data_IF_369334804645
#
_entry.id   IF_369334804645
#
_cell.length_a   1.000
_cell.length_b   1.000
_cell.length_c   1.000
_cell.angle_alpha   90.00
_cell.angle_beta   90.00
_cell.angle_gamma   90.00
#
_symmetry.space_group_name_H-M   'P 1'
#
loop_
_entity.id
_entity.type
_entity.pdbx_description
1 polymer ?
#
# COMPACT_ATOMS: atom_id res chain seq x y z
N UNK A 1 -16.82 -55.64 -19.93
CA UNK A 1 -16.40 -55.09 -21.39
C UNK A 1 -16.45 -53.89 -20.67
N UNK A 2 -17.25 -52.92 -20.07
CA UNK A 2 -17.57 -52.15 -19.76
C UNK A 2 -16.30 -51.17 -18.66
N UNK A 3 -15.80 -51.91 -17.60
CA UNK A 3 -15.27 -51.66 -16.67
C UNK A 3 -13.60 -51.38 -17.15
N UNK A 4 -12.94 -52.08 -18.28
CA UNK A 4 -11.81 -51.94 -18.43
C UNK A 4 -11.87 -50.69 -19.52
N UNK A 5 -12.80 -50.19 -20.46
CA UNK A 5 -12.64 -48.87 -21.18
C UNK A 5 -12.64 -47.49 -19.98
N UNK A 6 -13.32 -47.48 -18.91
CA UNK A 6 -13.51 -46.68 -18.20
C UNK A 6 -12.11 -46.74 -17.17
N UNK A 7 -11.26 -47.78 -17.02
CA UNK A 7 -9.97 -47.51 -16.20
C UNK A 7 -9.01 -46.84 -17.12
N UNK A 8 -9.01 -46.95 -18.51
CA UNK A 8 -7.65 -46.49 -19.36
C UNK A 8 -7.91 -45.15 -19.90
N UNK A 9 -9.08 -44.85 -19.35
CA UNK A 9 -9.51 -43.12 -19.78
C UNK A 9 -9.15 -42.48 -18.65
N UNK A 10 -9.94 -43.07 -17.11
CA UNK A 10 -9.25 -42.14 -15.95
C UNK A 10 -7.53 -42.29 -15.73
N UNK A 11 -6.90 -43.46 -16.08
CA UNK A 11 -5.45 -43.24 -15.87
C UNK A 11 -4.84 -42.15 -16.80
N UNK A 12 -5.61 -41.89 -18.45
CA UNK A 12 -4.86 -41.06 -18.97
C UNK A 12 -4.89 -39.95 -18.96
N UNK A 13 -6.39 -39.64 -18.35
CA UNK A 13 -7.00 -38.43 -17.56
C UNK A 13 -5.99 -37.82 -16.74
N UNK A 14 -5.73 -38.64 -15.31
CA UNK A 14 -4.56 -38.18 -14.17
C UNK A 14 -3.30 -38.08 -15.17
N UNK A 15 -2.85 -38.91 -15.96
CA UNK A 15 -1.37 -38.36 -16.42
C UNK A 15 -1.68 -36.92 -16.66
N UNK A 16 -2.74 -36.65 -17.44
CA UNK A 16 -2.76 -34.67 -18.06
C UNK A 16 -3.19 -33.96 -17.17
N UNK A 17 -3.46 -34.52 -15.95
CA UNK A 17 -3.59 -33.70 -14.64
C UNK A 17 -2.37 -33.34 -14.22
N UNK A 18 -1.39 -34.84 -13.86
CA UNK A 18 0.09 -34.19 -13.32
C UNK A 18 0.60 -33.60 -14.65
N UNK A 19 0.50 -33.45 -16.27
CA UNK A 19 1.37 -32.17 -16.56
C UNK A 19 0.83 -31.19 -16.15
N UNK A 20 -0.52 -30.78 -16.05
CA UNK A 20 -0.86 -29.49 -15.98
C UNK A 20 -0.56 -29.03 -14.48
N UNK A 21 -0.29 -29.90 -13.61
CA UNK A 21 0.13 -29.59 -12.17
C UNK A 21 1.44 -29.37 -12.44
N UNK A 22 2.22 -30.04 -12.86
CA UNK A 22 3.82 -29.58 -12.80
C UNK A 22 3.80 -28.30 -13.32
N UNK A 23 2.83 -27.93 -14.77
CA UNK A 23 3.10 -27.01 -15.44
C UNK A 23 2.92 -25.72 -14.91
N UNK A 24 1.93 -25.99 -13.78
CA UNK A 24 1.32 -24.86 -13.04
C UNK A 24 1.98 -24.39 -11.79
N UNK A 25 3.10 -25.86 -11.03
CA UNK A 25 3.73 -25.54 -9.94
C UNK A 25 5.10 -25.01 -10.47
N UNK A 26 5.49 -24.79 -11.88
CA UNK A 26 6.78 -24.10 -12.69
C UNK A 26 6.10 -22.51 -12.49
N UNK A 27 4.82 -22.81 -13.14
CA UNK A 27 4.40 -20.97 -13.06
C UNK A 27 4.25 -20.42 -11.60
N UNK A 28 4.16 -21.04 -10.97
CA UNK A 28 3.79 -20.55 -9.13
C UNK A 28 5.27 -20.19 -8.98
N UNK A 29 6.29 -21.18 -8.54
CA UNK A 29 7.37 -20.55 -8.33
C UNK A 29 7.82 -19.62 -9.28
N UNK A 30 7.76 -19.41 -10.42
CA UNK A 30 8.10 -18.48 -10.79
C UNK A 30 7.50 -16.71 -10.55
N UNK A 31 5.98 -16.82 -10.74
CA UNK A 31 5.81 -15.61 -10.38
C UNK A 31 5.95 -15.72 -8.38
N UNK A 32 6.31 -16.84 -7.75
CA UNK A 32 7.26 -16.30 -6.59
C UNK A 32 8.11 -15.82 -6.26
N UNK A 33 9.30 -16.34 -7.11
CA UNK A 33 10.26 -15.38 -7.42
C UNK A 33 10.29 -14.15 -8.09
N UNK A 34 9.62 -13.89 -8.57
CA UNK A 34 9.36 -12.15 -9.40
C UNK A 34 8.73 -11.40 -7.82
N UNK A 35 7.91 -12.40 -7.24
CA UNK A 35 6.88 -11.46 -6.56
C UNK A 35 8.10 -11.14 -5.40
N UNK A 36 8.94 -11.96 -4.91
CA UNK A 36 9.86 -11.42 -3.98
C UNK A 36 11.50 -10.94 -4.39
N UNK A 37 11.32 -10.81 -5.73
CA UNK A 37 11.99 -10.03 -6.66
C UNK A 37 11.76 -8.43 -6.23
N UNK A 38 10.22 -7.89 -6.46
CA UNK A 38 9.54 -6.73 -6.44
C UNK A 38 9.78 -5.91 -4.86
N UNK A 39 9.39 -6.66 -4.04
CA UNK A 39 9.67 -6.76 -2.40
C UNK A 39 10.92 -6.25 -1.96
N UNK A 40 11.74 -6.97 -2.59
CA UNK A 40 13.02 -6.86 -2.14
C UNK A 40 13.62 -5.52 -2.83
N UNK A 41 13.23 -5.38 -3.97
CA UNK A 41 14.02 -4.26 -5.23
C UNK A 41 13.45 -2.88 -4.08
N UNK A 42 12.16 -2.91 -4.17
CA UNK A 42 11.43 -1.58 -3.95
C UNK A 42 10.35 -1.95 -2.72
N UNK A 43 10.80 -1.60 -1.31
CA UNK A 43 9.88 -1.92 -0.60
C UNK A 43 8.35 -0.36 -0.39
N UNK A 44 9.33 0.28 -1.24
CA UNK A 44 7.99 2.00 -1.10
C UNK A 44 8.27 2.27 -2.72
N UNK A 45 8.61 1.69 -3.39
CA UNK A 45 8.08 2.30 -5.27
C UNK A 45 6.57 2.12 -5.24
N UNK A 46 5.90 2.88 -5.01
CA UNK A 46 4.25 3.31 -5.81
C UNK A 46 4.04 2.97 -6.95
N UNK A 47 5.06 1.82 -7.90
CA UNK A 47 4.86 1.68 -9.06
C UNK A 47 3.43 1.03 -9.00
N UNK A 48 2.42 1.65 -9.76
CA UNK A 48 0.83 1.18 -10.02
C UNK A 48 1.25 0.44 -11.60
N UNK A 49 0.39 -0.47 -11.84
CA UNK A 49 -0.16 -1.35 -12.53
C UNK A 49 -1.45 -0.81 -13.05
N UNK A 50 -1.43 -0.41 -14.41
CA UNK A 50 -2.79 -0.01 -14.96
C UNK A 50 -3.42 -1.39 -15.83
N UNK A 51 -4.40 -2.03 -15.00
CA UNK A 51 -4.72 -3.32 -16.21
C UNK A 51 -6.85 -3.20 -16.22
N UNK A 52 -6.44 -2.96 -17.82
CA UNK A 52 -7.49 -2.44 -18.45
C UNK A 52 -8.66 -3.89 -18.55
N UNK A 53 -10.25 -3.57 -18.31
CA UNK A 53 -11.08 -4.75 -18.28
C UNK A 53 -10.93 -5.06 -17.68
N UNK A 54 -10.64 -4.58 -15.69
CA UNK A 54 -10.57 -5.00 -14.76
C UNK A 54 -10.91 -3.90 -13.80
N UNK A 55 -11.64 -4.59 -12.23
CA UNK A 55 -11.54 -3.75 -11.37
C UNK A 55 -11.56 -3.80 -9.96
N UNK A 56 -11.22 -3.32 -8.81
CA UNK A 56 -10.46 -3.17 -7.92
C UNK A 56 -11.23 -2.95 -6.81
N UNK A 57 -11.95 -3.51 -5.76
CA UNK A 57 -13.24 -3.23 -4.93
C UNK A 57 -12.97 -2.67 -3.71
N UNK A 58 -11.26 -2.98 -3.43
CA UNK A 58 -10.81 -3.23 -2.01
C UNK A 58 -11.91 -4.13 -0.80
N UNK A 59 -11.60 -3.53 0.23
CA UNK A 59 -12.63 -4.12 1.57
C UNK A 59 -13.25 -2.68 2.06
N UNK A 60 -12.89 -1.77 1.52
CA UNK A 60 -13.42 -0.43 1.90
C UNK A 60 -13.63 0.92 0.69
N UNK A 61 -14.55 1.55 0.73
CA UNK A 61 -14.45 2.90 0.01
C UNK A 61 -13.35 4.28 0.45
N UNK A 62 -12.80 4.88 -0.24
CA UNK A 62 -12.03 6.05 0.57
C UNK A 62 -12.98 7.05 0.01
N UNK A 63 -12.63 7.23 -1.53
CA UNK A 63 -13.23 8.63 -2.51
C UNK A 63 -13.73 7.99 -3.78
N UNK A 64 -14.75 8.63 -4.00
CA UNK A 64 -14.91 8.69 -5.44
C UNK A 64 -14.84 9.98 -6.03
N UNK A 65 -14.20 10.12 -7.05
CA UNK A 65 -13.54 11.71 -7.81
C UNK A 65 -14.67 11.52 -9.21
N UNK A 66 -15.07 12.61 -9.74
CA UNK A 66 -15.94 12.20 -10.72
C UNK A 66 -14.70 13.45 -12.23
N UNK A 67 -15.09 12.82 -13.23
CA UNK A 67 -14.37 14.10 -14.21
C UNK A 67 -12.80 13.63 -14.39
N UNK A 68 -12.55 12.42 -13.83
CA UNK A 68 -11.17 12.34 -14.16
C UNK A 68 -10.81 11.38 -14.93
N UNK A 69 -9.13 11.46 -15.24
CA UNK A 69 -8.56 10.44 -15.97
C UNK A 69 -7.94 9.59 -15.43
N UNK A 70 -7.89 8.42 -16.39
CA UNK A 70 -6.90 7.07 -15.96
C UNK A 70 -5.57 7.98 -14.59
N UNK A 71 -4.79 8.79 -15.83
CA UNK A 71 -3.43 9.36 -15.16
C UNK A 71 -3.85 9.81 -13.91
N UNK A 72 -4.35 10.88 -13.46
CA UNK A 72 -4.95 11.14 -12.34
C UNK A 72 -5.64 10.52 -11.10
N UNK A 73 -6.81 9.69 -11.80
CA UNK A 73 -7.02 8.25 -10.42
C UNK A 73 -5.41 7.33 -10.58
N UNK A 74 -4.56 7.86 -10.80
CA UNK A 74 -3.94 6.83 -10.16
C UNK A 74 -2.59 7.54 -9.42
N UNK A 75 -2.79 9.12 -9.90
CA UNK A 75 -2.10 10.25 -9.26
C UNK A 75 -2.75 10.79 -7.66
N UNK A 76 -4.23 10.48 -7.48
CA UNK A 76 -5.13 10.78 -6.66
C UNK A 76 -4.92 9.31 -5.57
N UNK A 77 -5.18 8.22 -6.26
CA UNK A 77 -4.46 7.03 -5.42
C UNK A 77 -3.15 6.89 -4.81
N UNK A 78 -2.02 7.34 -5.43
CA UNK A 78 -0.77 7.69 -4.95
C UNK A 78 -0.51 8.37 -3.65
N UNK A 79 -1.40 9.73 -4.19
CA UNK A 79 -0.98 10.80 -2.75
C UNK A 79 -1.84 10.54 -1.56
N UNK A 80 -2.81 9.51 -1.85
CA UNK A 80 -3.78 9.16 -0.68
C UNK A 80 -3.29 7.74 -0.13
N UNK A 81 -2.74 8.14 1.20
CA UNK A 81 -2.17 6.91 2.42
C UNK A 81 -3.08 5.88 2.27
N UNK A 82 -4.33 6.24 2.23
CA UNK A 82 -5.20 5.21 2.51
C UNK A 82 -5.70 4.17 1.54
N UNK A 83 -5.25 4.62 0.10
CA UNK A 83 -5.69 3.97 -1.13
C UNK A 83 -4.57 2.86 -1.33
N UNK A 84 -5.01 1.65 -0.92
CA UNK A 84 -4.62 0.74 -1.67
C UNK A 84 -4.62 0.10 -3.32
N UNK A 85 -5.53 0.71 -3.61
CA UNK A 85 -5.80 0.52 -5.31
C UNK A 85 -7.18 1.68 -5.57
N UNK A 86 -7.26 1.68 -7.14
CA UNK A 86 -8.40 2.01 -7.39
C UNK A 86 -9.24 1.68 -9.20
N UNK A 87 -10.60 1.89 -9.01
CA UNK A 87 -11.32 1.89 -10.24
C UNK A 87 -11.25 2.78 -10.91
N UNK A 88 -10.60 3.13 -12.57
CA UNK A 88 -11.48 4.10 -13.46
C UNK A 88 -12.30 3.55 -14.31
N UNK A 89 -13.24 4.58 -14.68
CA UNK A 89 -14.10 3.86 -16.34
C UNK A 89 -13.76 5.36 -16.68
N UNK A 90 -13.48 4.76 -17.77
CA UNK A 90 -13.26 5.59 -19.44
C UNK A 90 -14.93 6.11 -19.98
N UNK A 91 -15.73 5.84 -19.82
CA UNK A 91 -17.02 6.41 -20.16
C UNK A 91 -17.68 7.41 -19.38
N UNK A 92 -17.82 6.85 -17.97
CA UNK A 92 -18.71 7.92 -16.75
C UNK A 92 -16.86 8.77 -16.42
N UNK A 93 -16.05 8.67 -16.47
CA UNK A 93 -14.74 9.22 -16.20
C UNK A 93 -14.93 9.40 -14.08
N UNK A 94 -15.31 8.17 -13.82
CA UNK A 94 -15.48 8.19 -12.34
C UNK A 94 -14.20 7.22 -12.39
N UNK A 95 -13.68 7.91 -10.87
CA UNK A 95 -12.40 7.27 -10.14
C UNK A 95 -13.03 7.35 -8.60
N UNK A 96 -13.04 5.75 -8.58
CA UNK A 96 -13.32 4.96 -7.62
C UNK A 96 -12.03 4.78 -6.16
N UNK A 97 -11.73 5.38 -5.53
CA UNK A 97 -10.17 4.83 -4.38
C UNK A 97 -10.86 4.04 -3.52
N UNK A 98 -9.85 3.04 -3.28
CA UNK A 98 -10.12 1.97 -2.27
C UNK A 98 -9.26 1.70 -1.61
N UNK A 99 -9.90 0.99 -0.65
CA UNK A 99 -8.62 0.56 0.85
C UNK A 99 -8.90 -0.55 1.25
N UNK A 100 -7.69 -1.36 1.89
CA UNK A 100 -7.67 -2.64 1.89
C UNK A 100 -7.57 -3.99 0.84
N UNK A 101 -7.45 -5.35 1.13
CA UNK A 101 -6.94 -6.15 0.28
C UNK A 101 -8.04 -7.01 -0.37
N UNK A 102 -8.55 -6.03 -1.25
CA UNK A 102 -9.62 -6.34 -2.25
C UNK A 102 -9.04 -7.21 -3.58
N UNK A 103 -9.96 -8.19 -4.10
CA UNK A 103 -9.60 -8.95 -5.19
C UNK A 103 -10.03 -8.37 -6.38
N UNK A 104 -8.87 -8.19 -7.68
CA UNK A 104 -8.92 -8.05 -8.84
C UNK A 104 -9.94 -9.18 -9.62
N UNK A 105 -10.92 -8.06 -10.23
CA UNK A 105 -12.08 -8.87 -10.83
C UNK A 105 -12.16 -8.47 -12.17
N UNK A 106 -12.69 -9.52 -13.19
CA UNK A 106 -13.06 -8.92 -14.78
C UNK A 106 -14.18 -8.13 -14.36
N UNK A 107 -14.23 -6.92 -15.05
CA UNK A 107 -15.23 -6.12 -15.07
C UNK A 107 -15.23 -5.48 -16.41
N UNK A 108 -16.68 -4.55 -16.84
CA UNK A 108 -17.20 -4.00 -18.16
C UNK A 108 -15.13 -3.60 -18.95
N UNK A 109 -15.08 -3.59 -20.03
CA UNK A 109 -13.74 -3.37 -20.73
C UNK A 109 -13.66 -1.57 -20.86
N UNK A 110 -14.72 -1.09 -20.33
CA UNK A 110 -14.67 0.21 -19.91
C UNK A 110 -13.79 0.46 -18.73
N UNK A 111 -13.92 -0.51 -17.65
CA UNK A 111 -13.05 -0.48 -16.53
C UNK A 111 -11.53 -0.66 -16.45
N UNK A 112 -11.18 0.18 -15.44
CA UNK A 112 -9.73 -0.26 -15.68
C UNK A 112 -9.35 0.45 -13.82
N UNK A 113 -8.76 -1.25 -13.27
CA UNK A 113 -7.75 -1.65 -12.22
C UNK A 113 -6.35 -0.57 -12.22
N UNK A 114 -6.47 -0.19 -11.41
CA UNK A 114 -5.00 0.67 -11.24
C UNK A 114 -4.46 0.47 -9.60
N UNK A 115 -3.55 -0.46 -9.51
CA UNK A 115 -3.40 -1.05 -8.20
C UNK A 115 -1.87 -1.27 -8.09
N UNK A 116 -0.95 -1.54 -6.96
CA UNK A 116 0.50 -1.71 -6.98
C UNK A 116 1.19 -3.15 -8.02
N UNK A 117 2.00 -2.76 -7.96
CA UNK A 117 2.80 -3.99 -8.54
C UNK A 117 2.76 -4.80 -7.84
N UNK A 118 3.18 -5.11 -6.38
CA UNK A 118 3.22 -6.07 -5.57
C UNK A 118 1.67 -6.77 -5.22
N UNK A 119 0.54 -5.93 -5.72
CA UNK A 119 -0.39 -6.66 -5.62
C UNK A 119 -1.02 -7.05 -7.17
N UNK A 120 -0.58 -6.81 -7.86
CA UNK A 120 -1.43 -7.06 -9.33
C UNK A 120 -0.17 -8.83 -9.31
N UNK A 121 1.31 -8.99 -8.74
CA UNK A 121 1.73 -10.26 -9.10
C UNK A 121 1.26 -11.02 -7.85
N UNK A 122 0.78 -10.41 -6.47
CA UNK A 122 0.02 -11.50 -5.35
C UNK A 122 -1.09 -12.03 -5.79
N UNK A 123 -2.07 -11.06 -6.60
CA UNK A 123 -3.27 -11.62 -7.38
C UNK A 123 -3.27 -12.62 -8.22
N UNK A 124 -2.15 -12.42 -8.91
CA UNK A 124 -1.50 -13.86 -10.08
C UNK A 124 -1.24 -15.01 -9.27
N UNK A 125 -0.44 -15.03 -8.42
CA UNK A 125 0.22 -15.99 -7.14
C UNK A 125 -0.95 -16.53 -6.47
N UNK A 126 -2.02 -15.65 -6.06
CA UNK A 126 -3.44 -16.60 -5.70
C UNK A 126 -4.34 -17.15 -6.61
N UNK A 127 -4.32 -16.31 -8.11
CA UNK A 127 -4.77 -17.60 -8.87
C UNK A 127 -4.74 -18.58 -9.50
N UNK A 128 -2.90 -18.80 -9.66
CA UNK A 128 -2.07 -20.15 -9.67
C UNK A 128 -2.30 -20.91 -8.39
N UNK A 129 -2.36 -20.73 -7.37
CA UNK A 129 -2.11 -21.62 -6.00
C UNK A 129 -4.17 -22.28 -5.99
N UNK A 130 -5.20 -21.53 -6.61
CA UNK A 130 -5.95 -22.15 -6.88
C UNK A 130 -6.46 -23.08 -7.80
N UNK A 131 -5.35 -22.53 -8.63
CA UNK A 131 -5.51 -23.39 -9.80
C UNK A 131 -4.60 -25.05 -9.52
N UNK A 132 -3.68 -24.96 -8.87
CA UNK A 132 -3.37 -26.09 -8.64
C UNK A 132 -3.88 -26.91 -7.48
N UNK A 133 -4.54 -26.09 -6.63
CA UNK A 133 -5.56 -27.07 -5.58
C UNK A 133 -6.82 -27.37 -6.59
N UNK A 134 -7.44 -26.61 -7.49
CA UNK A 134 -8.44 -27.25 -8.25
C UNK A 134 -7.81 -28.37 -9.11
N UNK A 135 -6.64 -28.69 -9.68
CA UNK A 135 -5.56 -29.58 -10.47
C UNK A 135 -6.38 -31.08 -9.47
N UNK A 136 -5.39 -30.49 -8.07
CA UNK A 136 -5.12 -31.70 -6.96
C UNK A 136 -6.25 -32.31 -6.59
N UNK A 137 -7.43 -31.21 -6.68
CA UNK A 137 -8.69 -32.08 -6.08
C UNK A 137 -9.21 -33.42 -6.88
N UNK A 138 -9.34 -32.44 -8.32
CA UNK A 138 -9.61 -33.33 -9.28
C UNK A 138 -8.81 -34.62 -9.30
N UNK A 139 -7.38 -35.03 -9.62
CA UNK A 139 -6.37 -35.55 -9.53
C UNK A 139 -6.63 -36.87 -7.89
N UNK A 140 -7.22 -36.11 -7.18
CA UNK A 140 -7.27 -36.99 -6.06
C UNK A 140 -8.47 -37.16 -5.91
N UNK A 141 -10.10 -37.08 -6.95
CA UNK A 141 -11.14 -37.77 -7.00
C UNK A 141 -10.88 -38.74 -8.64
N UNK A 142 -9.95 -38.61 -9.48
CA UNK A 142 -9.77 -39.82 -10.46
C UNK A 142 -9.20 -40.90 -9.59
N UNK A 143 -8.05 -40.48 -8.99
CA UNK A 143 -7.29 -41.85 -7.93
C UNK A 143 -8.45 -42.58 -7.47
N UNK A 144 -9.44 -41.95 -6.32
CA UNK A 144 -10.32 -42.50 -5.54
C UNK A 144 -11.30 -43.56 -6.78
N UNK A 145 -11.86 -43.19 -7.94
CA UNK A 145 -12.05 -44.49 -8.65
C UNK A 145 -11.64 -45.40 -9.21
N UNK A 146 -10.36 -44.62 -9.43
CA UNK A 146 -9.05 -45.74 -10.57
C UNK A 146 -8.84 -46.89 -9.06
N UNK A 147 -8.59 -46.48 -7.75
CA UNK A 147 -8.55 -47.78 -6.98
C UNK A 147 -8.57 -48.77 -6.60
N UNK A 148 -10.27 -49.46 -6.67
CA UNK A 148 -11.15 -50.25 -6.67
C UNK A 148 -10.77 -50.92 -7.52
N UNK A 149 -10.08 -50.54 -8.98
CA UNK A 149 -9.53 -51.23 -10.66
C UNK A 149 -8.48 -51.88 -10.26
N UNK A 150 -7.72 -51.39 -9.63
CA UNK A 150 -6.44 -52.35 -9.65
C UNK A 150 -6.05 -52.68 -8.55
N UNK A 151 -5.68 -53.60 -8.39
CA UNK A 151 -5.04 -54.73 -7.37
C UNK A 151 -4.11 -54.16 -7.02
N UNK A 152 -4.07 -54.02 -5.21
CA UNK A 152 -3.43 -52.90 -4.30
C UNK A 152 -1.49 -54.21 -4.39
N UNK A 153 -0.76 -54.85 -5.61
CA UNK A 153 0.12 -55.24 -5.66
C UNK A 153 0.54 -54.32 -6.64
N UNK A 154 0.02 -53.01 -7.11
CA UNK A 154 0.40 -51.78 -7.55
C UNK A 154 0.81 -50.67 -7.04
N UNK A 155 1.98 -51.25 -6.37
CA UNK A 155 2.65 -50.14 -5.29
C UNK A 155 2.62 -48.61 -5.51
N UNK A 156 3.07 -47.94 -6.93
CA UNK A 156 3.28 -46.70 -7.50
C UNK A 156 2.11 -45.97 -7.07
N UNK A 157 0.90 -46.50 -7.54
CA UNK A 157 -0.53 -45.30 -7.51
C UNK A 157 -1.23 -45.32 -5.94
N UNK A 158 -0.56 -46.46 -5.05
CA UNK A 158 -1.04 -46.15 -3.83
C UNK A 158 -0.16 -45.13 -3.08
N UNK A 159 1.54 -44.89 -3.40
CA UNK A 159 2.38 -44.04 -2.82
C UNK A 159 2.39 -43.00 -3.61
N UNK A 160 1.81 -42.65 -4.69
CA UNK A 160 1.32 -41.20 -5.33
C UNK A 160 -0.18 -40.67 -4.29
N UNK A 161 -0.97 -41.25 -4.22
CA UNK A 161 -2.02 -41.00 -3.65
C UNK A 161 -1.59 -40.27 -2.25
N UNK A 162 -0.80 -40.62 -1.71
CA UNK A 162 0.17 -40.16 -0.11
C UNK A 162 0.46 -39.24 -0.61
N UNK A 163 1.19 -39.16 -1.52
CA UNK A 163 2.03 -37.79 -1.98
C UNK A 163 1.41 -36.55 -2.30
N UNK A 164 0.05 -36.96 -3.03
CA UNK A 164 -0.85 -36.03 -3.76
C UNK A 164 -1.05 -35.15 -2.15
N UNK A 165 -1.93 -36.18 -1.17
CA UNK A 165 -2.74 -35.75 -0.11
C UNK A 165 -1.58 -34.86 0.40
N UNK A 166 -0.71 -35.11 0.55
CA UNK A 166 0.89 -34.56 1.48
C UNK A 166 1.07 -33.07 0.93
N UNK A 167 1.41 -33.27 -0.56
CA UNK A 167 1.29 -32.05 -1.73
C UNK A 167 0.11 -30.87 -1.44
N UNK A 168 -1.42 -31.45 -0.88
CA UNK A 168 -2.27 -30.75 -0.81
C UNK A 168 -2.08 -29.99 0.43
N UNK A 169 -1.64 -30.21 1.42
CA UNK A 169 -1.81 -30.13 2.93
C UNK A 169 -0.68 -28.85 2.87
N UNK A 170 0.60 -29.34 2.25
CA UNK A 170 1.70 -28.22 2.08
C UNK A 170 0.99 -27.32 1.45
N UNK A 171 0.32 -27.21 0.29
CA UNK A 171 0.16 -25.91 -0.66
C UNK A 171 -1.46 -24.77 0.37
N UNK A 172 -1.84 -25.76 0.70
CA UNK A 172 -2.56 -25.03 1.67
C UNK A 172 -2.02 -23.78 2.71
N UNK A 173 -0.80 -24.89 3.65
CA UNK A 173 0.09 -24.50 4.51
C UNK A 173 0.60 -23.07 4.01
N UNK A 174 1.21 -22.80 2.81
CA UNK A 174 1.82 -21.95 1.64
C UNK A 174 0.53 -21.04 1.32
N UNK A 175 -0.80 -20.89 1.35
CA UNK A 175 -1.55 -20.62 1.06
C UNK A 175 -1.65 -19.24 2.38
N UNK A 176 -2.10 -19.84 3.34
CA UNK A 176 -2.27 -19.78 4.63
C UNK A 176 -1.39 -18.05 5.37
N UNK A 177 0.09 -19.08 4.96
CA UNK A 177 1.70 -17.74 4.90
C UNK A 177 1.49 -17.13 3.89
N UNK A 178 1.06 -17.25 2.58
CA UNK A 178 0.58 -16.25 2.07
C UNK A 178 -0.14 -15.01 2.40
N UNK A 179 -1.28 -15.80 3.22
CA UNK A 179 -2.23 -14.81 3.21
C UNK A 179 -1.79 -13.94 4.67
N UNK A 180 -0.89 -14.72 5.03
CA UNK A 180 -0.14 -13.79 6.84
C UNK A 180 0.53 -12.81 6.45
N UNK A 181 1.69 -12.84 5.15
CA UNK A 181 2.38 -12.12 4.84
C UNK A 181 2.01 -10.73 4.04
N UNK A 182 0.55 -10.86 3.36
CA UNK A 182 -0.41 -10.51 3.24
C UNK A 182 -0.94 -8.93 4.28
N UNK A 183 -1.16 -9.95 5.74
CA UNK A 183 -1.70 -8.70 6.31
C UNK A 183 -0.60 -8.45 7.01
N UNK A 184 0.39 -8.88 7.40
CA UNK A 184 2.19 -7.87 7.83
C UNK A 184 2.22 -6.92 6.94
N UNK A 185 2.04 -7.18 5.57
CA UNK A 185 2.24 -5.79 4.36
C UNK A 185 1.32 -4.95 4.99
N UNK A 186 0.06 -4.91 5.16
CA UNK A 186 -0.93 -3.78 5.31
C UNK A 186 -0.70 -3.33 7.06
N UNK A 187 -0.29 -4.39 7.59
CA UNK A 187 0.05 -3.63 9.11
C UNK A 187 1.53 -2.47 9.29
N UNK A 188 2.27 -3.51 8.36
CA UNK A 188 4.19 -2.61 8.32
C UNK A 188 3.37 -1.44 7.59
N UNK A 189 2.58 -1.07 6.08
CA UNK A 189 2.23 0.15 5.71
C UNK A 189 2.03 1.16 6.55
N UNK A 190 0.53 0.79 7.54
CA UNK A 190 0.18 1.23 8.48
C UNK A 190 1.45 2.03 9.75
N UNK A 191 1.70 1.04 10.02
CA UNK A 191 2.86 1.26 11.29
C UNK A 191 3.99 2.12 10.89
N UNK A 192 4.41 2.12 9.31
CA UNK A 192 5.34 3.18 9.02
C UNK A 192 4.72 4.69 8.98
N UNK A 193 3.19 4.66 8.08
CA UNK A 193 2.04 5.87 8.37
C UNK A 193 2.74 6.66 9.80
N UNK A 194 2.22 5.22 10.63
CA UNK A 194 1.92 5.86 12.53
C UNK A 194 3.49 6.51 12.65
N UNK A 195 4.62 5.84 12.38
CA UNK A 195 5.75 6.08 13.33
C UNK A 195 6.24 7.58 12.05
N UNK A 196 6.06 7.57 10.84
CA UNK A 196 6.02 9.56 10.04
C UNK A 196 5.88 10.04 10.62
N UNK A 197 4.41 10.13 11.38
CA UNK A 197 3.15 10.92 11.79
C UNK A 197 3.54 11.30 13.27
N UNK A 198 4.65 10.18 14.02
CA UNK A 198 4.81 10.34 15.21
C UNK A 198 6.48 11.04 15.09
N UNK A 199 6.93 11.16 14.23
CA UNK A 199 8.52 11.32 13.83
C UNK A 199 7.84 13.26 13.34
N UNK A 200 7.07 13.21 12.91
CA UNK A 200 7.05 14.86 12.68
C UNK A 200 5.95 15.08 13.73
N UNK A 201 5.40 14.90 14.56
CA UNK A 201 5.24 15.48 16.12
C UNK A 201 6.40 16.04 16.73
N UNK A 202 7.02 14.70 17.00
CA UNK A 202 7.81 14.76 18.04
C UNK A 202 9.31 16.03 17.40
N UNK A 203 9.29 16.22 16.34
CA UNK A 203 10.32 17.00 15.48
C UNK A 203 9.39 18.44 15.76
N UNK A 204 7.83 18.59 15.58
CA UNK A 204 7.39 20.35 16.08
C UNK A 204 7.66 20.19 17.28
N UNK A 205 7.82 18.98 18.32
CA UNK A 205 8.12 19.73 19.77
C UNK A 205 9.85 20.07 19.84
N UNK A 206 10.01 19.52 19.04
CA UNK A 206 11.91 20.17 19.04
C UNK A 206 11.68 21.44 18.28
N UNK A 207 11.21 22.37 17.71
CA UNK A 207 11.18 23.54 17.43
C UNK A 207 10.55 24.12 18.04
N UNK A 208 9.56 23.91 18.97
CA UNK A 208 8.75 24.12 19.95
C UNK A 208 9.98 24.96 21.13
N UNK A 209 10.64 23.92 21.45
CA UNK A 209 11.85 23.93 22.41
C UNK A 209 12.96 25.14 22.02
N UNK A 210 13.38 25.29 20.39
CA UNK A 210 14.28 25.72 20.32
C UNK A 210 13.59 27.00 19.81
N UNK A 211 12.43 27.30 19.66
CA UNK A 211 11.90 28.90 20.31
C UNK A 211 12.31 29.57 21.12
N UNK A 212 11.63 28.93 22.23
CA UNK A 212 11.96 29.72 23.90
C UNK A 212 13.34 29.46 23.94
N UNK A 213 14.05 28.58 23.37
CA UNK A 213 15.52 29.00 24.09
C UNK A 213 16.26 29.89 23.09
N UNK A 214 15.75 30.55 21.73
CA UNK A 214 16.26 31.73 21.30
C UNK A 214 15.43 32.96 21.50
N UNK A 215 14.80 33.02 22.55
CA UNK A 215 13.71 33.90 23.04
C UNK A 215 14.61 34.06 24.48
N UNK A 216 14.71 33.01 25.17
CA UNK A 216 15.44 33.11 26.28
C UNK A 216 16.83 33.95 26.38
N UNK A 217 17.57 33.46 25.28
CA UNK A 217 18.63 34.17 24.68
C UNK A 217 18.74 35.26 24.58
N UNK A 218 17.94 35.62 23.60
CA UNK A 218 17.84 37.54 23.26
C UNK A 218 17.21 37.83 24.73
N UNK A 219 16.56 37.72 25.38
CA UNK A 219 16.18 38.54 26.76
C UNK A 219 16.90 38.37 27.18
N UNK A 220 18.06 37.32 27.61
CA UNK A 220 19.17 37.31 28.42
C UNK A 220 20.14 38.21 28.20
N UNK A 221 20.54 38.38 26.84
CA UNK A 221 21.68 38.98 26.57
C UNK A 221 21.26 40.20 26.20
N UNK A 222 20.50 40.49 25.95
CA UNK A 222 19.67 42.24 26.46
C UNK A 222 19.83 42.78 27.85
N UNK A 223 19.97 41.63 28.85
CA UNK A 223 20.17 42.01 30.33
C UNK A 223 21.14 42.03 30.66
N UNK A 224 22.29 41.50 29.96
CA UNK A 224 23.31 41.88 30.02
C UNK A 224 24.09 42.86 29.20
N UNK A 225 23.94 43.05 28.28
CA UNK A 225 24.73 44.32 27.65
C UNK A 225 23.77 45.54 27.76
N UNK A 226 22.65 45.78 27.91
CA UNK A 226 21.75 47.06 28.06
C UNK A 226 20.90 47.19 29.00
N UNK A 227 21.90 47.65 30.80
CA UNK A 227 21.00 47.28 31.54
C UNK A 227 20.40 48.94 32.00
N UNK A 228 20.11 49.83 31.28
CA UNK A 228 19.69 51.24 31.28
C UNK A 228 18.66 51.85 30.49
N UNK A 229 18.75 50.71 29.19
CA UNK A 229 17.96 50.95 28.21
C UNK A 229 16.30 50.92 28.89
N UNK A 230 15.78 52.17 29.86
CA UNK A 230 14.58 52.06 29.40
C UNK A 230 13.71 52.15 28.46
N UNK A 231 13.89 50.92 27.64
CA UNK A 231 12.63 50.47 26.56
C UNK A 231 11.52 49.71 27.17
N UNK A 232 10.57 50.27 26.59
CA UNK A 232 8.85 49.55 27.02
C UNK A 232 9.42 48.10 26.58
N UNK A 233 9.14 47.63 27.55
CA UNK A 233 9.20 45.99 27.36
C UNK A 233 8.24 45.21 26.77
N UNK A 234 7.22 45.62 26.26
CA UNK A 234 6.38 45.21 25.07
C UNK A 234 7.02 45.62 24.00
N UNK A 235 7.10 46.64 23.39
CA UNK A 235 7.72 46.88 22.68
C UNK A 235 8.78 45.65 21.72
N UNK A 236 9.77 45.76 22.90
CA UNK A 236 11.10 44.41 22.18
C UNK A 236 10.24 43.11 21.92
N UNK A 237 9.12 42.81 23.40
CA UNK A 237 9.14 41.37 23.05
C UNK A 237 8.43 40.91 21.78
N UNK A 238 6.95 42.10 21.18
CA UNK A 238 6.90 41.99 20.16
C UNK A 238 7.64 41.76 18.94
N UNK A 239 8.59 42.72 18.51
CA UNK A 239 9.44 42.61 17.56
C UNK A 239 10.40 41.76 17.83
N UNK A 240 11.18 41.11 18.54
CA UNK A 240 11.44 39.41 18.92
C UNK A 240 10.81 38.84 18.49
N UNK A 241 9.61 38.30 18.70
CA UNK A 241 8.02 36.99 18.41
C UNK A 241 8.33 37.62 16.84
N UNK A 242 7.97 38.75 16.30
CA UNK A 242 7.84 38.85 14.95
C UNK A 242 9.09 38.69 14.05
N UNK A 243 10.36 38.39 14.65
CA UNK A 243 11.37 38.33 13.63
C UNK A 243 11.59 36.74 13.81
N UNK A 244 11.25 36.24 15.12
CA UNK A 244 11.28 34.62 15.23
C UNK A 244 9.83 34.27 13.90
N UNK A 245 8.88 34.51 14.27
CA UNK A 245 7.79 34.47 13.26
C UNK A 245 8.33 34.01 11.75
N UNK A 246 8.93 35.25 11.77
CA UNK A 246 9.71 35.33 10.23
C UNK A 246 10.77 34.01 9.80
N UNK A 247 11.56 33.78 10.47
CA UNK A 247 12.62 32.68 10.78
C UNK A 247 11.87 31.49 10.53
N UNK A 248 11.02 31.46 11.67
CA UNK A 248 9.86 29.92 10.82
C UNK A 248 9.48 29.73 10.03
N UNK A 249 8.23 31.05 9.58
CA UNK A 249 7.93 30.79 8.39
C UNK A 249 8.96 30.82 7.18
N UNK A 250 10.18 31.12 6.90
CA UNK A 250 11.09 31.25 5.93
C UNK A 250 12.01 29.82 5.95
N UNK A 251 12.12 29.06 7.12
CA UNK A 251 12.20 27.84 7.34
C UNK A 251 11.55 27.06 6.46
N UNK A 252 9.97 27.08 6.93
CA UNK A 252 8.75 26.33 6.00
C UNK A 252 8.03 27.07 5.04
N UNK A 253 8.60 27.55 3.95
CA UNK A 253 8.44 28.15 2.46
C UNK A 253 7.98 27.04 2.05
N UNK A 254 8.59 25.46 1.81
CA UNK A 254 7.33 24.59 1.60
C UNK A 254 6.05 24.11 1.82
N UNK A 255 5.51 25.05 2.77
CA UNK A 255 4.06 24.10 3.83
C UNK A 255 3.39 25.45 2.84
N UNK A 256 2.31 25.67 2.33
CA UNK A 256 0.93 25.96 2.42
C UNK A 256 0.49 27.42 3.68
N UNK A 257 0.92 27.00 5.00
CA UNK A 257 0.38 27.17 5.98
C UNK A 257 1.53 28.23 6.56
N UNK A 258 2.94 27.97 6.06
CA UNK A 258 4.08 28.72 6.02
C UNK A 258 3.39 30.28 5.22
N UNK A 259 3.12 29.87 3.98
CA UNK A 259 3.02 31.45 2.97
C UNK A 259 1.92 32.06 3.87
N UNK A 260 0.69 31.96 3.96
CA UNK A 260 -0.24 32.24 5.24
C UNK A 260 0.27 33.03 6.09
N UNK A 261 0.95 32.67 7.10
CA UNK A 261 1.61 33.24 7.95
C UNK A 261 2.75 34.61 7.70
N UNK A 262 3.55 34.12 6.18
CA UNK A 262 4.18 35.21 6.18
C UNK A 262 3.46 36.33 5.56
N UNK A 263 2.63 35.77 4.50
CA UNK A 263 1.74 37.27 4.38
C UNK A 263 0.70 37.94 5.42
N UNK A 264 0.11 37.79 6.48
CA UNK A 264 -0.31 37.83 7.82
C UNK A 264 1.07 39.00 8.33
N UNK A 265 2.26 38.27 8.13
CA UNK A 265 3.85 39.16 8.80
C UNK A 265 3.60 40.57 8.09
N UNK A 266 3.84 40.39 6.84
CA UNK A 266 3.91 41.25 5.57
C UNK A 266 2.80 42.57 6.23
N UNK A 267 1.27 41.99 6.37
CA UNK A 267 0.20 42.63 6.52
C UNK A 267 0.43 43.53 8.08
N UNK A 268 0.81 42.68 8.68
CA UNK A 268 0.95 43.31 9.63
C UNK A 268 2.40 44.70 9.85
N UNK A 269 3.37 44.42 9.13
CA UNK A 269 4.04 45.34 9.14
C UNK A 269 3.63 46.71 8.47
N UNK A 270 3.11 46.29 7.45
CA UNK A 270 2.31 47.06 6.41
C UNK A 270 0.89 48.41 7.58
N UNK A 271 0.02 47.53 8.15
CA UNK A 271 -0.66 47.94 9.22
C UNK A 271 0.19 49.09 10.25
N UNK A 272 1.26 48.65 10.67
CA UNK A 272 2.15 49.37 11.39
C UNK A 272 2.41 51.04 10.89
N UNK A 273 2.81 50.51 9.55
CA UNK A 273 3.71 51.47 9.03
C UNK A 273 2.47 52.44 8.51
N UNK A 274 1.20 52.07 8.43
CA UNK A 274 -0.14 52.63 8.05
C UNK A 274 -0.72 53.94 9.23
N UNK A 275 0.12 53.51 10.24
CA UNK A 275 -0.60 54.00 11.36
C UNK A 275 -1.63 53.37 11.84
N UNK A 276 -2.45 52.92 11.09
CA UNK A 276 -3.75 51.93 11.34
C UNK A 276 -3.62 51.34 13.07
N UNK A 277 -2.56 50.43 13.04
CA UNK A 277 -2.38 50.26 14.62
C UNK A 277 -1.01 51.44 15.16
N UNK A 278 -1.37 51.63 16.32
CA UNK A 278 -0.22 53.03 16.81
C UNK A 278 1.06 52.12 17.16
N UNK A 279 2.15 53.08 16.28
CA UNK A 279 3.77 52.38 16.39
C UNK A 279 3.71 52.75 17.75
N UNK A 280 4.15 51.67 18.56
CA UNK A 280 4.91 51.61 19.98
C UNK A 280 5.87 51.22 19.68
#
# INVERSE_FOLDING_TARGET
MTTAVNLNSDILQLKTLEVQYNTKLTEYESAFASYITTMKSQPNSNSYVVLPGKSFMGTASVSDNTNSTSSQCQALCSSNKECTGATFNSISGVCKLRKGDGPISSSASSDIAIVTKSKEQLDNLEKINAQLISINEEMISINRRIKPSVNENDSSLVTNNTVLIKNNAELLTEQAKIKNLLNEFNDIEQNYNNQTLNVDKNNARYYMWLIIMIVALILTSKFLFFPEARGDVFSIILWSTIIICIIIATLHLNNPAAYAIWISLIFLVLMMKAKLIPSI
#
